data_IF_317492101261
#
_entry.id   IF_317492101261
#
_cell.length_a   1.000
_cell.length_b   1.000
_cell.length_c   1.000
_cell.angle_alpha   90.00
_cell.angle_beta   90.00
_cell.angle_gamma   90.00
#
_symmetry.space_group_name_H-M   'P 1'
#
loop_
_entity.id
_entity.type
_entity.pdbx_description
1 polymer ?
#
# COMPACT_ATOMS: atom_id res chain seq x y z
N UNK A 1 -13.21 3.11 11.98
CA UNK A 1 -11.95 2.94 12.36
C UNK A 1 -11.20 1.52 12.56
N UNK A 2 -12.19 0.81 12.59
CA UNK A 2 -11.68 -0.69 13.32
C UNK A 2 -11.03 -1.19 12.08
N UNK A 3 -11.90 -0.80 10.28
CA UNK A 3 -10.88 -1.52 9.27
C UNK A 3 -9.15 -1.12 9.37
N UNK A 4 -8.80 0.09 9.94
CA UNK A 4 -7.39 0.01 9.52
C UNK A 4 -6.94 -0.61 10.43
N UNK A 5 -7.02 -0.61 11.84
CA UNK A 5 -6.60 -1.20 13.23
C UNK A 5 -6.44 -3.03 12.65
N UNK A 6 -7.70 -3.49 12.24
CA UNK A 6 -7.63 -5.12 11.81
C UNK A 6 -6.16 -5.02 10.47
N UNK A 7 -6.38 -3.96 9.63
CA UNK A 7 -5.87 -4.36 7.83
C UNK A 7 -4.07 -3.96 8.70
N UNK A 8 -3.88 -2.86 9.37
CA UNK A 8 -2.46 -2.83 9.30
C UNK A 8 -2.05 -3.74 10.54
N UNK A 9 -2.79 -4.83 11.12
CA UNK A 9 -2.37 -5.43 12.14
C UNK A 9 -1.88 -7.39 11.01
N UNK A 10 -2.92 -6.97 9.74
CA UNK A 10 -2.57 -7.96 8.82
C UNK A 10 -1.69 -8.05 8.09
N UNK A 11 -0.87 -6.15 7.35
CA UNK A 11 0.07 -6.30 6.83
C UNK A 11 1.19 -6.19 7.51
N UNK A 12 1.65 -6.17 8.88
CA UNK A 12 2.51 -6.41 10.20
C UNK A 12 2.92 -7.72 9.85
N UNK A 13 1.55 -8.54 10.16
CA UNK A 13 1.64 -10.13 10.21
C UNK A 13 2.35 -10.94 8.80
N UNK A 14 1.58 -10.14 7.56
CA UNK A 14 2.34 -10.47 6.47
C UNK A 14 3.46 -9.92 6.17
N UNK A 15 4.21 -9.25 6.75
CA UNK A 15 5.42 -8.70 6.40
C UNK A 15 6.31 -9.31 7.30
N UNK A 16 5.93 -9.93 8.63
CA UNK A 16 6.81 -11.13 9.55
C UNK A 16 7.23 -12.11 8.80
N UNK A 17 5.89 -12.74 8.05
CA UNK A 17 5.76 -14.07 7.44
C UNK A 17 6.57 -14.10 5.85
N UNK A 18 6.80 -12.63 5.83
CA UNK A 18 7.36 -12.50 4.17
C UNK A 18 8.93 -12.47 4.70
N UNK A 19 9.35 -11.82 5.66
CA UNK A 19 10.93 -11.83 6.47
C UNK A 19 11.59 -12.63 6.49
N UNK A 20 10.22 -13.70 7.56
CA UNK A 20 11.13 -15.11 7.42
C UNK A 20 11.10 -16.33 6.37
N UNK A 21 10.25 -16.23 5.72
CA UNK A 21 10.32 -16.97 4.36
C UNK A 21 11.55 -16.02 3.39
N UNK A 22 11.99 -14.72 3.29
CA UNK A 22 13.51 -14.32 2.72
C UNK A 22 14.42 -14.50 3.60
N UNK A 23 14.16 -14.78 4.60
CA UNK A 23 15.65 -14.70 5.52
C UNK A 23 16.43 -15.75 5.32
N UNK A 24 15.02 -16.86 5.58
CA UNK A 24 15.51 -18.41 5.86
C UNK A 24 15.64 -19.19 4.30
N UNK A 25 15.63 -18.06 3.39
CA UNK A 25 15.47 -18.69 1.82
C UNK A 25 14.29 -19.91 1.61
N UNK A 26 13.01 -20.14 2.42
CA UNK A 26 11.79 -21.06 2.21
C UNK A 26 11.58 -21.20 1.10
N UNK A 27 11.69 -20.44 0.36
CA UNK A 27 10.85 -19.97 -1.26
C UNK A 27 11.83 -19.89 -2.31
N UNK A 28 11.92 -19.87 -3.55
CA UNK A 28 12.37 -19.75 -4.67
C UNK A 28 12.54 -17.95 -4.13
N UNK A 29 13.32 -17.49 -4.66
CA UNK A 29 13.85 -15.66 -5.03
C UNK A 29 12.52 -15.07 -5.54
N UNK A 30 12.16 -16.00 -6.94
CA UNK A 30 10.70 -15.59 -7.36
C UNK A 30 9.92 -14.73 -6.63
N UNK A 31 9.14 -15.75 -5.97
CA UNK A 31 8.26 -16.42 -4.89
C UNK A 31 8.55 -15.00 -3.85
N UNK A 32 9.61 -14.98 -3.07
CA UNK A 32 9.97 -13.84 -1.96
C UNK A 32 9.29 -12.62 -2.97
N UNK A 33 9.93 -12.01 -4.08
CA UNK A 33 9.70 -10.94 -4.87
C UNK A 33 7.82 -10.59 -4.95
N UNK A 34 7.58 -11.52 -5.61
CA UNK A 34 5.78 -11.97 -5.39
C UNK A 34 4.48 -11.51 -4.82
N UNK A 35 5.50 -11.97 -3.75
CA UNK A 35 4.60 -12.08 -2.22
C UNK A 35 5.20 -10.27 -1.58
N UNK A 36 6.12 -9.89 -1.97
CA UNK A 36 6.87 -8.27 -1.58
C UNK A 36 6.07 -7.54 -2.47
N UNK A 37 5.59 -7.48 -3.65
CA UNK A 37 4.91 -6.93 -4.19
C UNK A 37 3.82 -6.98 -3.94
N UNK A 38 3.02 -8.14 -3.75
CA UNK A 38 1.42 -8.14 -3.36
C UNK A 38 1.30 -7.46 -1.65
N UNK A 39 2.25 -7.51 -0.96
CA UNK A 39 1.92 -6.89 0.35
C UNK A 39 2.08 -5.49 0.06
N UNK A 40 3.21 -4.78 -0.73
CA UNK A 40 3.12 -3.42 -1.70
C UNK A 40 1.19 -2.79 -2.19
N UNK A 41 1.38 -3.61 -2.77
CA UNK A 41 -0.28 -3.59 -3.75
C UNK A 41 -1.10 -3.45 -2.79
N UNK A 42 -1.15 -4.14 -1.95
CA UNK A 42 -2.52 -4.62 -0.89
C UNK A 42 -2.07 -2.80 0.04
N UNK A 43 -1.28 -2.70 0.10
CA UNK A 43 -0.82 -0.93 0.83
C UNK A 43 -1.30 0.00 0.19
N UNK A 44 -1.14 -0.25 -0.80
CA UNK A 44 -2.08 0.84 -2.06
C UNK A 44 -3.63 0.73 -1.97
N UNK A 45 -4.48 -0.02 -1.89
CA UNK A 45 -5.91 -1.00 -2.03
C UNK A 45 -5.88 -0.30 -0.61
N UNK A 46 -5.39 -0.92 0.65
CA UNK A 46 -6.02 -0.17 1.88
C UNK A 46 -6.19 1.16 2.17
N UNK A 47 -4.63 1.99 1.91
CA UNK A 47 -5.10 3.47 1.79
C UNK A 47 -6.13 4.20 0.98
N UNK A 48 -6.40 3.30 -0.46
CA UNK A 48 -7.44 4.04 -1.21
C UNK A 48 -8.84 3.45 -0.54
N UNK A 49 -9.39 2.60 0.55
CA UNK A 49 -10.32 2.49 1.53
C UNK A 49 -10.05 3.06 2.88
N UNK A 50 -8.99 3.45 3.17
CA UNK A 50 -9.03 4.85 3.91
C UNK A 50 -9.42 5.92 3.91
N UNK A 51 -9.06 6.52 2.92
CA UNK A 51 -9.36 7.59 2.13
C UNK A 51 -10.55 7.72 1.72
N UNK A 52 -11.13 6.60 1.37
CA UNK A 52 -13.01 6.69 1.01
C UNK A 52 -13.63 6.62 2.07
N UNK A 53 -13.25 6.24 3.22
CA UNK A 53 -13.73 6.17 4.27
C UNK A 53 -13.70 7.25 5.20
N UNK A 54 -12.40 8.00 5.30
CA UNK A 54 -12.55 9.00 5.82
C UNK A 54 -13.06 10.73 5.42
N UNK A 55 -13.26 10.33 3.82
CA UNK A 55 -14.16 11.69 2.95
C UNK A 55 -15.75 11.11 3.56
N UNK A 56 -15.97 9.95 3.33
CA UNK A 56 -17.23 9.62 3.84
C UNK A 56 -17.78 9.89 5.23
N UNK A 57 -17.16 9.80 5.92
CA UNK A 57 -17.24 10.41 7.46
C UNK A 57 -16.52 11.73 8.07
N UNK A 58 -16.27 12.38 6.76
CA UNK A 58 -15.81 13.68 6.99
C UNK A 58 -14.62 13.93 8.42
N UNK A 59 -13.90 12.26 8.01
CA UNK A 59 -12.61 12.31 9.17
C UNK A 59 -11.22 12.12 8.54
N UNK A 60 -11.17 13.73 7.93
CA UNK A 60 -9.71 13.17 7.48
C UNK A 60 -8.28 13.10 8.06
N UNK A 61 -7.74 12.80 7.17
CA UNK A 61 -6.46 12.67 8.23
C UNK A 61 -5.49 14.53 8.06
N UNK A 62 -5.04 14.50 9.14
CA UNK A 62 -4.26 15.81 8.88
C UNK A 62 -3.27 15.97 7.41
N UNK A 63 -2.45 14.93 7.21
CA UNK A 63 -1.74 14.54 6.14
C UNK A 63 -2.65 15.42 4.49
N UNK A 64 -4.17 14.98 4.48
CA UNK A 64 -4.84 15.24 3.60
C UNK A 64 -5.59 16.81 3.76
N UNK A 65 -5.79 17.23 4.91
CA UNK A 65 -6.07 18.52 5.10
C UNK A 65 -4.69 19.87 4.83
N UNK A 66 -3.94 19.19 5.07
CA UNK A 66 -2.20 19.83 4.32
C UNK A 66 -2.70 19.82 3.21
N UNK A 67 -2.56 19.15 2.31
CA UNK A 67 -3.09 18.79 0.74
C UNK A 67 -4.34 19.78 0.19
N UNK A 68 -5.62 19.45 1.05
CA UNK A 68 -6.59 20.52 0.81
C UNK A 68 -6.29 22.01 1.07
N UNK A 69 -5.39 22.39 2.19
CA UNK A 69 -5.01 23.92 2.31
C UNK A 69 -4.40 24.21 0.80
N UNK A 70 -3.75 23.17 0.72
CA UNK A 70 -2.61 24.06 -0.45
C UNK A 70 -3.41 23.74 -1.75
N UNK A 71 -4.12 22.82 -2.26
CA UNK A 71 -4.80 22.59 -3.73
C UNK A 71 -6.26 23.09 -3.70
N UNK A 72 -6.72 23.20 -2.66
CA UNK A 72 -8.13 22.94 -2.54
C UNK A 72 -9.07 21.62 -1.89
N UNK A 73 -10.24 22.11 -1.52
CA UNK A 73 -10.43 20.77 -1.00
C UNK A 73 -10.95 19.85 -1.94
N UNK A 74 -11.26 19.52 -3.18
CA UNK A 74 -11.61 18.45 -3.94
C UNK A 74 -10.25 18.11 -4.71
N UNK A 75 -9.44 19.01 -4.60
CA UNK A 75 -8.20 18.54 -5.68
C UNK A 75 -7.02 17.77 -4.73
N UNK A 76 -6.87 18.70 -3.61
CA UNK A 76 -6.04 18.24 -2.52
C UNK A 76 -6.53 16.50 -1.99
N UNK A 77 -7.37 16.32 -2.12
CA UNK A 77 -8.03 14.61 -1.39
C UNK A 77 -7.92 13.63 -3.32
N UNK A 78 -7.80 14.42 -3.71
CA UNK A 78 -7.37 13.99 -5.67
C UNK A 78 -6.28 13.47 -5.48
N UNK A 79 -5.46 14.41 -5.19
CA UNK A 79 -3.88 14.62 -5.35
C UNK A 79 -3.31 13.06 -4.27
N UNK A 80 -3.91 13.66 -3.31
CA UNK A 80 -2.93 12.81 -2.14
C UNK A 80 -3.92 11.46 -2.78
N UNK A 81 -5.06 11.43 -3.34
CA UNK A 81 -5.44 9.48 -3.50
C UNK A 81 -4.68 8.95 -4.56
N UNK A 82 -4.41 9.81 -5.63
CA UNK A 82 -3.09 9.77 -6.93
C UNK A 82 -2.39 8.91 -6.69
N UNK A 83 -1.51 9.79 -5.69
CA UNK A 83 -0.05 10.17 -5.59
C UNK A 83 -0.02 8.95 -4.64
N UNK A 84 -0.88 8.68 -3.32
CA UNK A 84 -0.48 7.69 -2.33
C UNK A 84 -0.80 6.33 -3.06
N UNK A 85 -2.02 6.04 -3.60
CA UNK A 85 -2.43 4.78 -4.41
C UNK A 85 -1.49 4.28 -5.68
N UNK A 86 -1.16 5.35 -6.61
CA UNK A 86 -0.67 5.41 -7.90
C UNK A 86 0.94 4.71 -7.48
N UNK A 87 1.39 5.35 -6.25
CA UNK A 87 2.93 5.07 -5.45
C UNK A 87 2.82 3.60 -5.32
N UNK A 88 2.07 2.93 -4.46
CA UNK A 88 2.09 1.44 -3.97
C UNK A 88 1.69 0.84 -5.24
N UNK A 89 0.38 1.01 -5.91
CA UNK A 89 0.23 0.31 -7.02
C UNK A 89 1.49 -0.16 -8.43
N UNK A 90 1.89 0.97 -8.74
CA UNK A 90 3.63 0.99 -9.47
C UNK A 90 4.25 0.45 -8.96
N UNK A 91 4.78 0.59 -7.52
CA UNK A 91 5.86 0.08 -7.07
C UNK A 91 5.51 -1.36 -6.85
N UNK A 92 3.86 -2.02 -6.61
CA UNK A 92 4.09 -3.37 -6.40
C UNK A 92 4.09 -4.17 -7.80
N UNK A 93 3.43 -3.49 -8.82
CA UNK A 93 3.70 -3.77 -10.03
C UNK A 93 4.91 -4.06 -10.86
N UNK A 94 5.88 -3.43 -10.35
CA UNK A 94 7.27 -2.79 -10.77
C UNK A 94 8.31 -4.64 -10.10
N UNK A 95 7.80 -4.27 -9.11
CA UNK A 95 8.43 -5.32 -8.26
C UNK A 95 8.09 -6.84 -8.12
N UNK A 96 6.53 -7.02 -8.68
CA UNK A 96 6.40 -8.46 -9.27
C UNK A 96 7.26 -8.67 -10.77
N UNK A 97 6.56 -7.64 -11.77
CA UNK A 97 7.24 -7.72 -13.08
C UNK A 97 8.96 -8.36 -12.96
N UNK A 98 9.82 -7.40 -11.94
CA UNK A 98 10.95 -7.63 -11.80
C UNK A 98 11.31 -8.86 -11.28
N UNK A 99 10.52 -9.41 -10.23
CA UNK A 99 11.04 -10.97 -9.94
C UNK A 99 10.50 -11.93 -10.83
N UNK A 100 9.53 -11.86 -11.86
CA UNK A 100 9.67 -12.40 -13.81
C UNK A 100 10.72 -12.64 -14.27
N UNK A 101 11.59 -11.37 -14.55
CA UNK A 101 12.90 -11.06 -14.92
C UNK A 101 14.15 -11.63 -14.07
N UNK A 102 13.94 -11.83 -12.82
CA UNK A 102 15.14 -13.22 -12.05
C UNK A 102 14.87 -13.63 -12.33
N UNK A 103 14.10 -14.10 -12.88
CA UNK A 103 14.42 -15.82 -12.75
C UNK A 103 14.50 -16.32 -14.56
N UNK A 104 14.92 -15.53 -15.35
CA UNK A 104 15.33 -15.89 -16.75
C UNK A 104 17.21 -15.79 -16.29
#
# INVERSE_FOLDING_TARGET
MNFHKYSQKFVILAALVWAVLAFFRLIPLRYIYVYFGAIVLYLGIQNMIILNLAVRQNKLPEKIKHYQERFGEKNGVIFYALFSVLMFIIFGIIIIISAFSIAL
#
